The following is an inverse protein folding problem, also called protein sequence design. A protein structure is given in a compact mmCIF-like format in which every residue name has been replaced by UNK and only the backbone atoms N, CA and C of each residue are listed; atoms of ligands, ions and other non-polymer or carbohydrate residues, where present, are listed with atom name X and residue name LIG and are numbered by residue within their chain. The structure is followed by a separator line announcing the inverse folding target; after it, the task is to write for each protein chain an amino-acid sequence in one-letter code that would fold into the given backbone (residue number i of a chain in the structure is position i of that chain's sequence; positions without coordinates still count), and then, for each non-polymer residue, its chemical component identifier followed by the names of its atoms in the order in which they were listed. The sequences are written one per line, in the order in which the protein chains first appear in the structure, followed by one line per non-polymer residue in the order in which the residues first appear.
data_IF_394733998623
#
_entry.id   IF_394733998623
#
_cell.length_a   1.000
_cell.length_b   1.000
_cell.length_c   1.000
_cell.angle_alpha   90.00
_cell.angle_beta   90.00
_cell.angle_gamma   90.00
#
_symmetry.space_group_name_H-M   'P 1'
#
loop_
_entity.id
_entity.type
_entity.pdbx_description
1 polymer ?
#
# COMPACT_ATOMS: atom_id res chain seq x y z
N UNK A 1 -2.57 -11.79 5.92
CA UNK A 1 -2.57 -10.04 5.99
C UNK A 1 -3.65 -9.66 6.35
N UNK A 2 -3.43 -8.38 7.11
CA UNK A 2 -4.66 -7.93 7.60
C UNK A 2 -4.90 -6.30 7.81
N UNK A 3 -5.54 -5.54 7.45
CA UNK A 3 -5.37 -4.08 7.42
C UNK A 3 -6.93 -3.39 8.41
N UNK A 4 -6.38 -3.31 9.61
CA UNK A 4 -6.67 -3.40 11.03
C UNK A 4 -7.54 -4.44 11.92
N UNK A 5 -8.69 -4.61 11.17
CA UNK A 5 -9.37 -6.40 11.65
C UNK A 5 -9.89 -7.09 10.49
N UNK A 6 -9.79 -6.14 9.27
CA UNK A 6 -10.06 -7.20 8.02
C UNK A 6 -8.90 -7.81 7.37
N UNK A 7 -9.35 -9.07 7.18
CA UNK A 7 -8.60 -10.22 6.38
C UNK A 7 -8.49 -9.77 5.04
N UNK A 8 -7.21 -9.65 4.71
CA UNK A 8 -6.59 -9.38 3.17
C UNK A 8 -6.84 -10.87 2.77
N UNK A 9 -6.82 -10.84 1.22
CA UNK A 9 -6.56 -12.17 0.24
C UNK A 9 -5.26 -12.82 0.91
N UNK A 10 -5.28 -13.95 0.68
CA UNK A 10 -3.96 -14.65 1.48
C UNK A 10 -3.02 -14.48 -0.16
N UNK A 11 -3.30 -14.23 -1.48
CA UNK A 11 -2.18 -14.30 -2.29
C UNK A 11 -2.02 -12.61 -2.91
N UNK A 12 -2.47 -11.76 -2.10
CA UNK A 12 -2.14 -10.35 -2.10
C UNK A 12 -0.42 -9.74 -1.80
N UNK A 13 0.26 -9.42 -2.91
CA UNK A 13 1.21 -9.15 -2.40
C UNK A 13 2.30 -7.61 -2.57
N UNK A 14 2.79 -7.49 -1.80
CA UNK A 14 3.44 -6.18 -2.24
C UNK A 14 4.21 -6.04 -3.64
N UNK A 15 3.88 -5.14 -4.88
CA UNK A 15 4.21 -5.00 -5.97
C UNK A 15 5.19 -4.72 -6.37
N UNK A 16 5.93 -3.41 -5.14
CA UNK A 16 7.11 -3.03 -5.30
C UNK A 16 7.95 -2.30 -4.00
N UNK A 17 7.85 -3.90 -3.60
CA UNK A 17 8.57 -3.86 -2.17
C UNK A 17 10.31 -3.75 -2.02
N UNK A 18 10.84 -3.45 -3.56
CA UNK A 18 12.27 -3.26 -3.18
C UNK A 18 12.21 -2.16 -4.11
N UNK A 19 11.50 -1.43 -4.40
CA UNK A 19 11.62 -0.12 -5.82
C UNK A 19 12.07 1.61 -5.14
N UNK A 20 11.28 0.89 -3.46
CA UNK A 20 11.40 2.14 -2.61
C UNK A 20 12.66 2.26 -2.26
N UNK A 21 13.84 3.25 -1.94
CA UNK A 21 14.88 3.45 -1.64
C UNK A 21 15.09 4.19 -0.60
N UNK A 22 15.43 3.41 0.89
CA UNK A 22 15.06 4.52 2.03
C UNK A 22 16.30 5.19 2.31
N UNK A 23 16.65 5.86 1.11
CA UNK A 23 17.60 6.81 1.32
C UNK A 23 17.82 7.65 0.53
N UNK A 24 17.53 8.78 0.53
CA UNK A 24 17.99 9.70 0.08
C UNK A 24 19.52 10.26 -0.71
N UNK A 25 20.03 10.26 -2.32
CA UNK A 25 21.20 10.64 -2.21
C UNK A 25 21.34 11.77 -3.15
N UNK A 26 22.25 12.59 -2.88
CA UNK A 26 22.97 13.37 -4.40
C UNK A 26 24.78 13.33 -4.61
N UNK A 27 24.56 13.38 -5.98
CA UNK A 27 26.34 13.18 -6.26
C UNK A 27 26.75 14.31 -7.23
N UNK A 28 27.55 14.71 -6.19
CA UNK A 28 28.14 15.78 -6.98
C UNK A 28 29.83 15.89 -7.29
N UNK A 29 30.13 16.72 -8.52
CA UNK A 29 31.73 16.78 -9.10
C UNK A 29 32.40 17.61 -8.46
N UNK A 30 33.31 17.20 -7.74
CA UNK A 30 34.57 18.62 -7.61
C UNK A 30 35.53 19.07 -8.68
N UNK A 31 35.90 20.12 -8.89
CA UNK A 31 36.77 20.48 -9.64
C UNK A 31 38.00 19.57 -10.33
N UNK A 32 38.53 18.50 -9.55
CA UNK A 32 39.74 17.93 -9.76
C UNK A 32 39.25 16.32 -10.02
N UNK A 33 37.59 16.36 -10.41
CA UNK A 33 37.09 15.14 -10.99
C UNK A 33 37.03 13.92 -10.13
N UNK A 34 36.76 14.31 -8.77
CA UNK A 34 36.19 13.57 -7.58
C UNK A 34 34.49 13.70 -7.84
N UNK A 35 33.92 12.97 -6.95
CA UNK A 35 32.78 12.60 -7.13
C UNK A 35 32.59 12.96 -5.15
N UNK A 36 31.76 13.92 -4.96
CA UNK A 36 31.08 14.17 -3.72
C UNK A 36 29.64 13.15 -3.55
N UNK A 37 28.94 12.12 -2.95
CA UNK A 37 28.05 11.40 -2.48
C UNK A 37 27.41 11.93 -1.14
N UNK A 38 26.63 12.48 -1.07
CA UNK A 38 25.93 12.66 0.22
C UNK A 38 24.48 11.82 0.35
N UNK A 39 24.12 11.28 1.29
CA UNK A 39 23.24 10.58 1.51
C UNK A 39 22.45 10.67 2.80
N UNK A 40 21.33 10.62 2.77
CA UNK A 40 20.28 10.33 4.15
C UNK A 40 19.00 9.51 4.23
N UNK A 41 18.92 9.30 5.39
CA UNK A 41 18.20 7.86 5.80
C UNK A 41 16.81 8.38 5.72
N UNK A 42 15.45 7.84 4.70
CA UNK A 42 13.98 7.85 4.64
C UNK A 42 13.56 7.13 5.70
N UNK A 43 13.04 7.60 6.64
CA UNK A 43 12.41 6.61 7.28
C UNK A 43 10.88 6.09 7.19
N UNK A 44 9.98 7.14 6.80
CA UNK A 44 8.71 7.07 6.53
C UNK A 44 8.16 7.37 5.50
N UNK A 45 6.82 7.30 4.85
CA UNK A 45 6.46 7.94 3.48
C UNK A 45 7.04 7.03 2.22
N UNK A 46 7.51 5.84 2.62
CA UNK A 46 7.34 4.78 1.47
C UNK A 46 5.63 4.27 1.01
N UNK A 47 5.58 4.21 -0.20
CA UNK A 47 4.58 3.66 -0.84
C UNK A 47 4.67 1.96 -0.96
N UNK A 48 3.11 1.62 -0.53
CA UNK A 48 2.86 0.23 -0.27
C UNK A 48 1.94 0.26 -1.33
N UNK A 49 1.71 -0.49 -2.49
CA UNK A 49 0.81 -1.33 -3.50
C UNK A 49 0.72 -3.14 -2.95
N UNK A 50 -0.35 -2.91 -2.44
CA UNK A 50 -0.79 -4.97 -2.70
C UNK A 50 -1.81 -5.00 -3.75
N UNK A 51 -1.08 -6.46 -4.52
CA UNK A 51 -1.97 -6.52 -5.63
C UNK A 51 -2.11 -7.87 -5.98
N UNK A 52 -2.50 -8.48 -6.68
CA UNK A 52 -2.54 -9.75 -7.23
C UNK A 52 -3.13 -11.33 -6.35
N UNK A 53 -4.27 -10.53 -6.09
CA UNK A 53 -5.63 -11.32 -5.30
C UNK A 53 -6.79 -10.74 -5.65
N UNK A 54 -7.57 -11.55 -5.96
CA UNK A 54 -9.32 -11.45 -6.02
C UNK A 54 -9.92 -11.34 -4.42
N UNK A 55 -10.84 -10.29 -4.41
CA UNK A 55 -11.31 -10.32 -3.19
C UNK A 55 -12.72 -10.30 -3.18
N UNK A 56 -13.46 -10.93 -2.24
CA UNK A 56 -14.98 -10.96 -2.09
C UNK A 56 -15.36 -9.29 -1.90
N UNK A 57 -16.82 -9.53 -2.46
CA UNK A 57 -17.71 -8.02 -2.41
C UNK A 57 -17.98 -7.24 -0.89
N UNK A 58 -17.95 -8.38 0.02
CA UNK A 58 -18.00 -8.15 1.51
C UNK A 58 -16.67 -7.39 1.85
N UNK A 59 -15.12 -7.50 1.07
CA UNK A 59 -14.33 -7.61 1.93
C UNK A 59 -14.02 -6.21 1.61
N UNK A 60 -13.99 -5.77 -0.15
CA UNK A 60 -14.49 -4.52 -0.95
C UNK A 60 -14.81 -3.69 -0.01
N UNK A 61 -15.93 -3.96 0.32
CA UNK A 61 -17.13 -2.69 0.94
C UNK A 61 -16.66 -2.14 2.32
N UNK A 62 -16.07 -3.05 3.13
CA UNK A 62 -15.40 -3.01 4.40
C UNK A 62 -13.94 -1.91 4.16
N UNK A 63 -13.37 -2.24 3.34
CA UNK A 63 -12.35 -1.24 2.74
C UNK A 63 -12.47 -0.48 2.17
N UNK A 64 -13.71 -0.21 1.59
CA UNK A 64 -14.17 1.50 0.93
C UNK A 64 -14.61 2.28 1.97
N UNK A 65 -15.08 1.31 3.16
CA UNK A 65 -15.75 2.23 3.79
C UNK A 65 -14.11 3.04 5.17
N UNK A 66 -13.37 2.37 5.12
CA UNK A 66 -11.83 2.80 5.68
C UNK A 66 -11.47 3.60 5.26
N UNK A 67 -11.44 4.03 3.68
CA UNK A 67 -11.30 4.89 2.91
C UNK A 67 -11.89 5.97 2.69
N UNK A 68 -13.17 5.95 3.72
CA UNK A 68 -13.60 7.00 3.45
C UNK A 68 -12.95 8.03 4.70
N UNK A 69 -12.65 7.56 5.60
CA UNK A 69 -11.85 8.26 6.85
C UNK A 69 -9.91 8.08 6.62
N UNK A 70 -9.46 8.74 5.11
CA UNK A 70 -8.57 8.24 4.86
C UNK A 70 -7.49 8.68 5.63
N UNK A 71 -7.71 10.07 6.23
CA UNK A 71 -6.60 10.43 7.00
C UNK A 71 -6.41 10.01 8.56
N UNK A 72 -7.11 8.54 8.99
CA UNK A 72 -7.16 7.69 9.82
C UNK A 72 -5.82 6.94 9.89
N UNK A 73 -5.21 7.17 10.59
CA UNK A 73 -4.38 5.83 10.87
C UNK A 73 -4.59 4.37 10.71
N UNK A 74 -3.75 3.64 9.74
CA UNK A 74 -4.41 2.01 10.15
C UNK A 74 -3.15 1.12 10.29
N UNK A 75 -3.37 0.09 10.66
CA UNK A 75 -2.30 -0.80 11.25
C UNK A 75 -1.91 -2.13 10.13
N UNK A 76 -1.35 -2.22 9.53
CA UNK A 76 -1.41 -3.10 8.24
C UNK A 76 -0.41 -4.50 8.79
N UNK A 77 -1.10 -5.75 9.10
CA UNK A 77 -0.35 -6.96 9.88
C UNK A 77 0.55 -7.53 9.01
N UNK A 78 1.10 -7.95 8.69
CA UNK A 78 2.39 -8.65 7.77
C UNK A 78 1.92 -9.84 7.89
N UNK A 79 2.13 -10.75 7.05
CA UNK A 79 2.30 -12.42 6.93
C UNK A 79 3.03 -13.02 8.23
N UNK A 80 4.35 -12.54 8.42
CA UNK A 80 5.31 -12.86 9.13
C UNK A 80 4.85 -12.20 10.98
N UNK A 81 3.79 -11.60 10.62
CA UNK A 81 3.37 -11.09 12.31
C UNK A 81 3.92 -9.54 12.37
N UNK A 82 4.48 -9.33 11.54
CA UNK A 82 4.93 -7.42 11.81
C UNK A 82 4.40 -6.73 11.56
N UNK A 83 4.24 -5.67 11.71
CA UNK A 83 3.19 -4.52 11.85
C UNK A 83 3.57 -3.01 11.45
N UNK A 84 2.84 -2.46 10.43
CA UNK A 84 3.09 -1.00 9.15
C UNK A 84 1.96 -0.11 9.91
N UNK A 85 2.41 0.90 10.28
CA UNK A 85 1.14 2.03 10.16
C UNK A 85 1.46 2.95 9.17
N UNK A 86 -0.42 2.85 8.37
CA UNK A 86 0.17 3.13 7.21
C UNK A 86 -1.20 4.29 7.02
N UNK A 87 -1.66 5.14 5.82
CA UNK A 87 -2.72 5.61 5.20
C UNK A 87 -3.37 5.11 4.06
N UNK A 88 -4.43 5.39 3.46
CA UNK A 88 -4.66 5.12 2.42
C UNK A 88 -4.19 6.48 1.25
N UNK A 89 -3.15 5.72 0.34
CA UNK A 89 -2.69 6.80 -0.84
C UNK A 89 -3.68 7.19 -2.08
N UNK A 90 -5.04 8.31 -1.33
CA UNK A 90 -5.86 8.33 -2.20
C UNK A 90 -5.19 9.31 -3.75
N UNK A 91 -4.45 9.91 -3.75
CA UNK A 91 -3.68 10.71 -5.03
C UNK A 91 -3.27 9.64 -5.96
N UNK A 92 -2.91 8.36 -5.64
CA UNK A 92 -2.10 7.29 -6.13
C UNK A 92 -3.25 6.47 -6.12
N UNK A 93 -4.53 6.40 -6.22
CA UNK A 93 -5.60 5.38 -6.21
C UNK A 93 -6.29 4.92 -4.83
N UNK A 94 -5.76 4.98 -4.20
CA UNK A 94 -6.05 4.33 -2.68
C UNK A 94 -6.63 3.16 -3.09
N UNK A 95 -7.77 2.96 -2.81
CA UNK A 95 -9.02 1.22 -3.09
C UNK A 95 -9.21 1.32 -4.64
N UNK A 96 -8.57 0.08 -5.46
CA UNK A 96 -8.95 0.25 -6.73
C UNK A 96 -9.49 -1.30 -6.68
N UNK A 97 -10.86 -1.70 -7.31
CA UNK A 97 -11.55 -2.77 -7.22
C UNK A 97 -12.24 -2.63 -8.23
N UNK A 98 -11.75 -3.64 -9.15
CA UNK A 98 -12.25 -3.99 -10.45
C UNK A 98 -12.89 -5.42 -10.66
N UNK A 99 -14.68 -5.39 -10.93
CA UNK A 99 -15.40 -6.85 -11.19
C UNK A 99 -14.54 -7.36 -12.36
N UNK A 100 -14.55 -9.15 -11.62
CA UNK A 100 -13.86 -9.88 -12.32
C UNK A 100 -14.91 -10.34 -13.62
N UNK A 101 -16.09 -10.45 -12.76
CA UNK A 101 -17.67 -10.40 -14.15
C UNK A 101 -18.38 -9.38 -13.49
N UNK A 102 -18.70 -8.41 -14.82
CA UNK A 102 -19.86 -7.62 -14.87
C UNK A 102 -21.35 -8.34 -14.26
N UNK A 103 -21.93 -8.07 -13.51
CA UNK A 103 -22.85 -8.00 -12.59
C UNK A 103 -24.13 -6.76 -12.41
N UNK A 104 -25.22 -6.94 -13.01
CA UNK A 104 -26.29 -5.95 -12.32
C UNK A 104 -26.24 -5.68 -10.92
N UNK A 105 -26.52 -7.11 -10.43
CA UNK A 105 -26.74 -6.70 -9.11
C UNK A 105 -25.79 -8.20 -8.32
N UNK A 106 -24.71 -7.32 -8.05
CA UNK A 106 -23.45 -8.13 -7.66
C UNK A 106 -24.14 -8.48 -5.86
N UNK A 107 -23.64 -9.63 -5.37
CA UNK A 107 -23.68 -10.17 -4.25
C UNK A 107 -22.55 -10.03 -3.37
N UNK A 108 -22.56 -10.24 -2.23
CA UNK A 108 -21.20 -10.41 -1.15
C UNK A 108 -20.14 -11.14 -1.32
N UNK A 109 -20.22 -12.18 -2.12
CA UNK A 109 -19.63 -13.08 -3.07
C UNK A 109 -19.14 -13.02 -4.46
N UNK A 110 -19.70 -12.01 -4.90
CA UNK A 110 -18.80 -11.45 -6.68
C UNK A 110 -17.32 -11.26 -5.95
N UNK A 111 -16.84 -11.35 -7.29
CA UNK A 111 -15.16 -11.66 -7.08
C UNK A 111 -14.77 -10.15 -7.64
N UNK A 112 -13.80 -9.21 -7.02
CA UNK A 112 -13.24 -8.13 -7.40
C UNK A 112 -11.67 -8.35 -7.80
N UNK A 113 -10.66 -7.70 -8.75
CA UNK A 113 -9.27 -7.62 -8.97
C UNK A 113 -9.09 -6.58 -7.71
N UNK A 114 -8.39 -6.87 -6.33
CA UNK A 114 -8.03 -5.87 -5.64
C UNK A 114 -6.74 -5.17 -5.70
N UNK A 115 -6.38 -4.12 -6.10
CA UNK A 115 -5.64 -2.87 -5.53
C UNK A 115 -5.37 -2.03 -4.35
N UNK A 116 -4.71 -2.11 -3.46
CA UNK A 116 -4.71 -1.40 -2.60
C UNK A 116 -3.16 -0.44 -2.41
N UNK A 117 -3.45 1.02 -2.85
CA UNK A 117 -2.66 1.98 -2.44
C UNK A 117 -2.05 2.69 -0.81
N UNK A 118 -1.23 2.33 -0.14
CA UNK A 118 -1.13 3.42 1.25
C UNK A 118 -0.07 3.65 1.18
N UNK A 119 1.03 4.47 2.31
CA UNK A 119 1.68 4.99 2.54
C UNK A 119 2.18 4.83 3.92
N UNK A 120 3.09 3.80 4.07
CA UNK A 120 3.56 4.22 5.28
C UNK A 120 4.00 5.59 6.04
N UNK A 121 3.40 5.39 7.39
CA UNK A 121 3.68 6.79 8.17
C UNK A 121 4.10 6.46 9.54
N UNK A 122 4.71 7.21 10.03
CA UNK A 122 5.19 7.20 10.88
C UNK A 122 4.19 6.99 12.36
N UNK A 123 4.31 5.99 13.42
CA UNK A 123 3.46 5.34 14.25
C UNK A 123 2.97 6.69 15.29
N UNK A 124 1.78 6.66 15.54
CA UNK A 124 1.22 7.85 16.35
C UNK A 124 1.10 7.06 17.84
#
# INVERSE_FOLDING_TARGET
MKLDTIDLPANLFIKDEFDFKPVAQSVDRTVSGGAVVESMALSYGRPIVLTGAWAKRSIVVQLYALQAAADTLRILTMPDGSFKTVLFDIENGGLEANAIYPEVQPTDDSEYELTLNLIEVEPV
#
